data_IF_864893023557
#
_entry.id   IF_864893023557
#
_cell.length_a   1.000
_cell.length_b   1.000
_cell.length_c   1.000
_cell.angle_alpha   90.00
_cell.angle_beta   90.00
_cell.angle_gamma   90.00
#
_symmetry.space_group_name_H-M   'P 1'
#
loop_
_entity.id
_entity.type
_entity.pdbx_description
1 polymer ?
#
# COMPACT_ATOMS: atom_id res chain seq x y z
N UNK A 1 9.88 17.16 10.36
CA UNK A 1 8.70 16.86 10.90
C UNK A 1 8.55 16.13 11.54
N UNK A 2 6.92 15.75 12.02
CA UNK A 2 6.50 15.45 13.51
C UNK A 2 6.69 13.99 13.55
N UNK A 3 7.52 13.50 14.74
CA UNK A 3 7.21 11.93 14.22
C UNK A 3 6.48 11.10 14.20
N UNK A 4 6.64 9.93 13.09
CA UNK A 4 5.26 9.29 12.98
C UNK A 4 4.31 8.56 13.83
N UNK A 5 3.08 8.96 13.82
CA UNK A 5 2.53 8.11 14.67
C UNK A 5 2.44 6.60 14.57
N UNK A 6 2.21 5.75 15.62
CA UNK A 6 2.12 4.57 15.63
C UNK A 6 0.51 4.37 14.52
N UNK A 7 0.67 3.27 13.99
CA UNK A 7 -0.74 2.20 13.80
C UNK A 7 -0.87 0.81 13.98
N UNK A 8 -2.00 1.01 15.25
CA UNK A 8 -2.19 -0.04 15.81
C UNK A 8 -2.51 -1.38 14.81
N UNK A 9 -3.64 -1.21 13.82
CA UNK A 9 -4.75 -2.00 13.22
C UNK A 9 -4.74 -1.23 11.85
N UNK A 10 -4.97 -2.27 11.15
CA UNK A 10 -5.87 -1.70 9.62
C UNK A 10 -6.99 -1.08 9.76
N UNK A 11 -7.64 -1.16 10.82
CA UNK A 11 -9.09 -0.77 11.06
C UNK A 11 -8.77 0.46 11.00
N UNK A 12 -8.18 1.39 11.23
CA UNK A 12 -7.25 2.68 11.08
C UNK A 12 -6.69 3.43 9.95
N UNK A 13 -6.60 2.57 9.29
CA UNK A 13 -5.59 2.83 7.89
C UNK A 13 -6.72 4.08 6.84
N UNK A 14 -5.84 4.90 6.56
CA UNK A 14 -6.89 5.89 5.33
C UNK A 14 -5.84 5.39 4.32
N UNK A 15 -6.58 5.04 3.07
CA UNK A 15 -5.96 3.91 2.60
C UNK A 15 -6.73 4.75 1.24
N UNK A 16 -5.50 4.97 0.22
CA UNK A 16 -5.50 5.36 -1.40
C UNK A 16 -5.59 3.81 -2.29
N UNK A 17 -7.04 3.69 -3.23
CA UNK A 17 -6.81 2.95 -3.86
C UNK A 17 -7.76 3.49 -5.17
N UNK A 18 -6.54 2.63 -6.69
CA UNK A 18 -6.80 4.24 -7.90
C UNK A 18 -7.22 3.05 -8.73
N UNK A 19 -8.41 3.41 -9.66
CA UNK A 19 -9.48 2.45 -10.70
C UNK A 19 -8.91 2.21 -11.65
N UNK A 20 -7.73 3.24 -11.87
CA UNK A 20 -6.62 2.91 -13.35
C UNK A 20 -7.19 3.37 -14.74
N UNK A 21 -6.61 3.33 -15.23
CA UNK A 21 -7.66 3.30 -16.75
C UNK A 21 -8.17 1.80 -17.29
N UNK A 22 -7.34 0.96 -16.81
CA UNK A 22 -8.16 -0.62 -17.36
C UNK A 22 -9.39 -0.54 -16.63
N UNK A 23 -10.74 -0.82 -17.50
CA UNK A 23 -12.07 -0.74 -17.10
C UNK A 23 -12.48 -1.93 -17.38
N UNK A 24 -11.89 -2.69 -18.06
CA UNK A 24 -12.48 -4.31 -18.43
C UNK A 24 -13.31 -5.03 -17.35
N UNK A 25 -14.19 -5.85 -17.93
CA UNK A 25 -15.03 -6.91 -16.95
C UNK A 25 -14.06 -7.43 -15.94
N UNK A 26 -12.69 -8.00 -16.58
CA UNK A 26 -12.34 -8.95 -15.46
C UNK A 26 -11.37 -8.42 -14.50
N UNK A 27 -10.86 -6.76 -14.88
CA UNK A 27 -9.81 -6.00 -14.58
C UNK A 27 -11.16 -5.42 -13.04
N UNK A 28 -12.40 -5.02 -13.60
CA UNK A 28 -13.48 -4.35 -12.66
C UNK A 28 -14.15 -5.76 -11.39
N UNK A 29 -13.87 -6.55 -11.51
CA UNK A 29 -14.39 -7.60 -11.01
C UNK A 29 -13.11 -7.45 -9.67
N UNK A 30 -11.88 -7.91 -10.04
CA UNK A 30 -11.01 -7.88 -9.21
C UNK A 30 -10.67 -7.07 -8.52
N UNK A 31 -10.87 -5.39 -9.08
CA UNK A 31 -10.83 -4.61 -8.21
C UNK A 31 -11.88 -4.08 -7.34
N UNK A 32 -13.16 -4.65 -7.86
CA UNK A 32 -14.54 -4.41 -6.70
C UNK A 32 -14.18 -5.29 -5.86
N UNK A 33 -13.82 -7.11 -5.70
CA UNK A 33 -13.18 -7.83 -5.00
C UNK A 33 -12.30 -7.25 -4.28
N UNK A 34 -11.53 -6.40 -4.13
CA UNK A 34 -10.15 -5.79 -3.70
C UNK A 34 -11.27 -4.88 -2.63
N UNK A 35 -11.44 -3.98 -3.08
CA UNK A 35 -12.55 -2.87 -2.35
C UNK A 35 -13.22 -3.58 -1.53
N UNK A 36 -13.91 -4.73 -2.02
CA UNK A 36 -14.86 -5.41 -1.03
C UNK A 36 -14.52 -5.62 0.14
N UNK A 37 -13.12 -6.43 0.07
CA UNK A 37 -12.50 -6.54 1.39
C UNK A 37 -11.77 -5.86 2.01
N UNK A 38 -11.45 -4.72 1.41
CA UNK A 38 -10.32 -3.25 1.87
C UNK A 38 -11.28 -2.58 3.11
N UNK A 39 -12.67 -2.48 2.66
CA UNK A 39 -13.95 -1.79 3.30
C UNK A 39 -14.87 -2.67 4.27
N UNK A 40 -14.80 -4.07 4.03
CA UNK A 40 -16.11 -4.81 4.53
C UNK A 40 -15.48 -5.13 5.66
N UNK A 41 -16.43 -5.98 6.82
CA UNK A 41 -16.31 -6.35 8.03
C UNK A 41 -16.53 -7.53 7.49
N UNK A 42 -15.07 -8.86 8.26
CA UNK A 42 -14.83 -9.75 8.07
C UNK A 42 -16.00 -10.88 9.15
N UNK A 43 -16.17 -9.91 10.67
CA UNK A 43 -17.18 -10.43 11.94
C UNK A 43 -18.64 -10.20 11.01
N UNK A 44 -18.96 -9.15 10.11
CA UNK A 44 -20.40 -9.07 9.54
C UNK A 44 -20.74 -9.98 8.39
N UNK A 45 -19.71 -10.84 8.06
CA UNK A 45 -20.23 -11.53 7.05
C UNK A 45 -19.53 -11.37 5.56
N UNK A 46 -18.11 -10.43 5.40
CA UNK A 46 -17.55 -9.78 4.35
C UNK A 46 -15.99 -11.47 4.46
N UNK A 47 -15.78 -11.95 3.54
CA UNK A 47 -14.55 -13.09 3.73
C UNK A 47 -13.49 -12.12 3.04
N UNK A 48 -12.44 -12.47 4.02
CA UNK A 48 -11.44 -11.68 4.15
C UNK A 48 -11.60 -10.23 3.81
N UNK A 49 -12.27 -9.01 4.90
CA UNK A 49 -12.92 -8.11 5.37
C UNK A 49 -11.89 -7.37 6.15
N UNK A 50 -11.08 -6.43 5.92
CA UNK A 50 -10.13 -5.34 6.78
C UNK A 50 -10.58 -4.82 7.76
N UNK A 51 -12.14 -4.27 6.98
CA UNK A 51 -12.64 -3.21 7.67
C UNK A 51 -11.81 -1.63 7.94
N UNK A 52 -10.79 -1.06 6.74
CA UNK A 52 -10.07 0.37 6.63
C UNK A 52 -10.77 1.18 7.20
N UNK A 53 -10.54 2.32 7.71
CA UNK A 53 -11.36 3.62 7.87
C UNK A 53 -11.81 3.90 7.20
N UNK A 54 -11.16 3.81 5.82
CA UNK A 54 -11.69 4.22 4.49
C UNK A 54 -10.30 4.16 3.43
N UNK A 55 -11.12 4.47 2.05
CA UNK A 55 -10.60 4.17 1.12
C UNK A 55 -11.02 5.96 0.38
N UNK A 56 -9.78 6.10 -0.42
CA UNK A 56 -10.01 7.61 -1.37
C UNK A 56 -9.51 6.94 -2.55
N UNK A 57 -9.98 7.54 -3.71
CA UNK A 57 -9.29 7.68 -4.99
C UNK A 57 -9.46 8.87 -5.62
N UNK A 58 -8.50 9.35 -5.76
CA UNK A 58 -7.64 10.85 -5.89
C UNK A 58 -7.28 11.39 -7.50
N UNK A 59 -6.58 10.00 -8.45
CA UNK A 59 -6.33 10.05 -9.43
C UNK A 59 -5.01 10.56 -9.53
N UNK A 60 -4.13 10.28 -8.88
CA UNK A 60 -2.81 11.08 -9.18
C UNK A 60 -1.78 9.79 -8.19
N UNK A 61 -0.94 9.14 -9.12
CA UNK A 61 -0.10 8.16 -8.56
C UNK A 61 1.29 9.20 -7.42
N UNK A 62 1.27 10.36 -8.40
CA UNK A 62 2.71 11.25 -7.97
C UNK A 62 1.71 12.11 -6.57
N UNK A 63 0.83 12.59 -6.43
CA UNK A 63 0.05 12.69 -5.66
C UNK A 63 -0.43 12.12 -4.08
N UNK A 64 -0.82 11.03 -5.00
CA UNK A 64 -1.07 9.54 -3.62
C UNK A 64 1.00 9.39 -2.87
N UNK A 65 2.10 8.79 -3.61
CA UNK A 65 2.74 9.14 -2.76
C UNK A 65 3.52 10.22 -1.97
N UNK A 66 3.18 11.41 -2.71
CA UNK A 66 3.26 12.61 -1.37
C UNK A 66 2.62 12.47 -0.14
N UNK A 67 0.96 12.42 -0.48
CA UNK A 67 0.24 11.99 0.79
C UNK A 67 0.48 10.91 2.02
N UNK A 68 1.27 9.92 1.42
CA UNK A 68 1.57 9.00 2.47
C UNK A 68 2.55 9.50 2.83
N UNK A 69 3.69 9.73 2.43
CA UNK A 69 5.21 10.71 2.64
C UNK A 69 4.77 11.80 4.02
N UNK A 70 3.46 12.37 3.50
CA UNK A 70 3.19 13.03 4.25
C UNK A 70 2.53 12.70 5.83
N UNK A 71 2.03 11.40 5.60
CA UNK A 71 1.41 10.83 6.85
C UNK A 71 0.35 11.23 6.65
N UNK A 72 -0.80 11.74 5.57
CA UNK A 72 -1.99 12.17 5.65
C UNK A 72 -3.10 10.78 5.00
N UNK A 73 -1.99 10.33 4.53
CA UNK A 73 -2.85 8.38 3.59
C UNK A 73 -1.86 7.79 4.70
N UNK A 74 -2.25 6.73 5.29
CA UNK A 74 -1.47 5.48 5.71
C UNK A 74 -0.69 4.32 4.69
N UNK A 75 -1.81 4.21 3.36
CA UNK A 75 -1.10 3.63 2.81
C UNK A 75 -1.78 3.64 0.88
N UNK A 76 -1.09 3.28 -0.03
CA UNK A 76 -1.58 3.93 -1.12
C UNK A 76 -0.86 2.14 -2.41
N UNK A 77 -2.21 1.82 -2.99
CA UNK A 77 -1.75 1.03 -3.29
C UNK A 77 -1.96 1.07 -5.04
N UNK A 78 -1.39 1.08 -6.44
CA UNK A 78 -1.96 1.26 -7.59
C UNK A 78 -1.30 -0.26 -8.67
N UNK A 79 -1.65 -0.61 -9.59
CA UNK A 79 -0.90 -1.21 -10.93
C UNK A 79 -1.54 -0.54 -11.96
N UNK A 80 -0.57 -0.10 -12.64
CA UNK A 80 -0.88 0.37 -14.13
C UNK A 80 0.37 1.39 -14.56
N UNK A 81 0.48 2.21 -13.41
CA UNK A 81 1.75 3.36 -13.64
C UNK A 81 2.85 2.93 -13.83
N UNK A 82 3.49 4.18 -14.96
CA UNK A 82 4.74 4.18 -15.12
C UNK A 82 5.65 4.95 -14.41
N UNK A 83 7.11 4.12 -14.70
CA UNK A 83 8.31 4.42 -13.68
C UNK A 83 8.55 5.74 -13.85
N UNK A 84 8.37 6.87 -14.70
CA UNK A 84 8.27 8.11 -14.91
C UNK A 84 7.01 8.89 -13.75
N UNK A 85 6.16 8.50 -13.82
CA UNK A 85 5.29 8.90 -12.85
C UNK A 85 4.90 8.47 -11.74
N UNK A 86 6.24 7.38 -10.88
CA UNK A 86 6.38 7.50 -9.73
C UNK A 86 7.84 7.02 -9.26
N UNK A 87 8.67 7.52 -10.09
CA UNK A 87 10.38 7.87 -9.80
C UNK A 87 10.55 8.99 -8.73
N UNK A 88 9.45 9.96 -8.81
CA UNK A 88 9.97 11.47 -7.86
C UNK A 88 9.53 10.68 -6.63
N UNK A 89 7.87 10.69 -6.47
CA UNK A 89 7.26 9.79 -5.26
C UNK A 89 7.90 8.88 -4.72
N UNK A 90 8.54 7.39 -5.31
CA UNK A 90 9.14 6.42 -4.46
C UNK A 90 10.68 7.40 -3.39
N UNK A 91 11.22 8.43 -4.15
CA UNK A 91 12.50 8.96 -3.65
C UNK A 91 11.82 10.02 -2.43
N UNK A 92 10.83 10.61 -2.51
CA UNK A 92 10.27 11.65 -1.53
C UNK A 92 9.54 10.47 -0.66
N UNK A 93 9.25 9.73 -1.25
CA UNK A 93 8.28 8.47 0.42
C UNK A 93 9.31 8.31 0.88
N UNK A 94 10.57 7.29 0.39
CA UNK A 94 11.79 6.89 1.17
C UNK A 94 12.57 7.50 2.05
N UNK A 95 12.32 8.93 1.27
CA UNK A 95 13.17 9.80 2.68
C UNK A 95 12.28 10.54 3.80
N UNK A 96 11.13 10.06 3.86
CA UNK A 96 9.92 10.19 4.45
C UNK A 96 10.23 8.48 5.69
N UNK A 97 10.52 7.81 4.90
CA UNK A 97 10.72 6.71 5.70
C UNK A 97 9.74 6.10 5.63
N UNK A 98 9.28 5.71 4.37
CA UNK A 98 7.92 4.98 4.18
C UNK A 98 8.27 3.50 3.37
N UNK A 99 7.88 2.63 3.38
CA UNK A 99 7.87 1.70 2.76
C UNK A 99 7.60 1.45 1.50
N UNK A 100 8.36 1.16 0.58
CA UNK A 100 7.88 1.21 -0.76
C UNK A 100 8.27 -0.55 -1.33
N UNK A 101 7.30 -0.86 -2.06
CA UNK A 101 6.73 -2.35 -2.61
C UNK A 101 6.34 -2.47 -4.09
N UNK A 102 6.99 -3.77 -4.82
CA UNK A 102 6.31 -3.95 -6.15
C UNK A 102 5.04 -4.84 -5.97
N UNK A 103 5.16 -5.51 -6.41
CA UNK A 103 3.83 -6.53 -6.85
C UNK A 103 4.39 -7.52 -5.33
N UNK A 104 2.95 -8.32 -5.10
CA UNK A 104 2.73 -9.17 -3.65
C UNK A 104 3.48 -10.12 -3.80
N UNK A 105 4.27 -10.91 -5.43
CA UNK A 105 5.38 -11.80 -4.96
C UNK A 105 6.41 -11.08 -5.14
N UNK A 106 6.89 -9.79 -5.29
CA UNK A 106 7.74 -9.20 -4.76
C UNK A 106 7.87 -9.06 -3.47
N UNK A 107 6.92 -8.83 -2.76
CA UNK A 107 6.68 -8.32 -0.79
C UNK A 107 7.12 -9.50 0.07
N UNK A 108 6.19 -10.31 -0.86
CA UNK A 108 6.80 -11.94 0.09
C UNK A 108 8.38 -12.38 0.48
N UNK A 109 9.13 -12.26 -0.51
CA UNK A 109 10.78 -12.12 -0.32
C UNK A 109 10.58 -10.73 0.11
N UNK A 110 10.63 -10.18 -0.05
CA UNK A 110 11.31 -7.84 0.74
C UNK A 110 10.56 -7.92 1.89
N UNK A 111 9.76 -8.58 2.50
CA UNK A 111 9.37 -8.54 3.67
C UNK A 111 9.96 -9.47 4.83
N UNK A 112 10.78 -10.31 4.34
CA UNK A 112 11.36 -11.41 5.54
C UNK A 112 12.64 -11.37 5.16
N UNK A 113 13.27 -10.49 4.06
CA UNK A 113 14.51 -9.91 3.78
C UNK A 113 15.20 -9.42 4.92
N UNK A 114 16.90 -9.56 4.66
CA UNK A 114 17.61 -9.36 5.66
C UNK A 114 18.16 -7.71 5.88
N UNK A 115 17.22 -7.06 4.48
CA UNK A 115 17.54 -5.54 4.92
C UNK A 115 16.25 -4.98 5.06
N UNK A 116 16.21 -4.20 5.96
CA UNK A 116 14.98 -3.63 6.00
C UNK A 116 15.18 -1.75 5.96
N UNK A 117 14.35 -0.73 5.57
CA UNK A 117 13.02 -1.20 4.35
C UNK A 117 14.35 -2.02 2.97
N UNK A 118 13.54 -2.49 2.43
CA UNK A 118 14.12 -3.15 1.07
C UNK A 118 14.58 -2.12 0.18
N UNK A 119 15.59 -2.56 -0.67
CA UNK A 119 15.74 -1.62 -1.66
C UNK A 119 14.66 -1.57 -2.64
N UNK A 120 14.64 -0.61 -2.75
CA UNK A 120 13.67 -0.05 -4.46
C UNK A 120 14.47 -0.41 -5.44
N UNK A 121 14.05 -1.63 -6.24
CA UNK A 121 15.02 -2.11 -7.48
C UNK A 121 14.60 -1.19 -8.60
N UNK A 122 15.35 -1.92 -9.54
CA UNK A 122 14.49 -1.64 -11.41
C UNK A 122 13.51 -1.86 -11.27
N UNK A 123 13.40 -3.49 -10.91
CA UNK A 123 12.20 -4.29 -11.69
C UNK A 123 11.36 -4.02 -10.67
N UNK A 124 10.97 -3.01 -9.33
CA UNK A 124 9.76 -2.51 -8.42
C UNK A 124 9.49 -1.19 -9.35
N UNK A 125 9.94 -0.95 -9.88
CA UNK A 125 9.79 0.89 -10.84
C UNK A 125 9.46 0.14 -12.46
N UNK A 126 9.97 -0.84 -12.90
CA UNK A 126 8.80 -1.25 -13.78
C UNK A 126 8.50 -2.15 -13.84
N UNK A 127 7.79 -2.51 -12.73
CA UNK A 127 6.96 -3.65 -12.17
C UNK A 127 5.69 -3.65 -12.40
N UNK A 128 5.42 -2.04 -12.13
CA UNK A 128 4.42 -1.05 -12.80
C UNK A 128 3.06 -1.19 -11.22
N UNK A 129 3.48 -2.14 -10.14
CA UNK A 129 2.60 -2.57 -9.34
C UNK A 129 3.19 -1.81 -8.55
N UNK A 130 2.56 -1.24 -7.31
CA UNK A 130 3.04 -0.27 -5.98
C UNK A 130 2.46 -0.42 -4.76
N UNK A 131 2.96 -0.56 -3.79
CA UNK A 131 2.27 -0.71 -2.36
C UNK A 131 3.65 0.56 -1.37
N UNK A 132 2.72 1.65 -1.25
CA UNK A 132 3.31 2.55 -0.46
C UNK A 132 2.64 2.59 1.04
N UNK A 133 3.44 2.12 2.20
CA UNK A 133 3.17 2.43 3.38
C UNK A 133 4.00 3.58 3.85
N UNK A 134 2.99 4.65 4.80
CA UNK A 134 4.10 5.56 5.36
C UNK A 134 4.80 4.83 6.49
N UNK A 135 5.86 5.83 6.97
CA UNK A 135 6.51 5.72 8.33
C UNK A 135 5.24 5.75 9.23
N UNK A 136 5.40 4.62 9.94
CA UNK A 136 4.90 4.06 11.32
C UNK A 136 5.86 4.50 12.48
N UNK A 137 5.12 5.18 13.84
CA UNK A 137 6.31 5.16 14.99
C UNK A 137 5.85 3.44 15.62
N UNK A 138 7.03 3.88 16.47
CA UNK A 138 6.86 2.72 17.52
C UNK A 138 6.05 2.61 18.30
N UNK A 139 5.26 1.26 19.28
CA UNK A 139 4.09 1.45 20.03
C UNK A 139 5.33 0.76 20.81
N UNK A 140 4.19 0.44 22.48
CA UNK A 140 4.78 -0.21 23.33
C UNK A 140 5.35 -2.20 23.10
N UNK A 141 4.50 -2.15 22.27
CA UNK A 141 4.36 -3.40 22.06
C UNK A 141 4.65 -4.74 20.39
N UNK A 142 5.18 -2.90 19.62
CA UNK A 142 5.44 -3.68 18.08
C UNK A 142 6.80 -2.51 17.51
N UNK A 143 7.57 -2.34 16.87
CA UNK A 143 8.14 -1.13 16.14
C UNK A 143 7.52 -0.80 14.95
N UNK A 144 7.69 0.42 14.54
CA UNK A 144 7.38 0.70 13.42
C UNK A 144 7.34 0.02 12.06
N UNK A 145 8.87 -0.68 11.93
CA UNK A 145 8.89 -1.24 10.64
C UNK A 145 8.40 -2.39 10.81
N UNK A 146 8.29 -3.34 12.24
CA UNK A 146 7.06 -4.74 12.08
C UNK A 146 5.80 -4.62 12.13
N UNK A 147 5.30 -2.98 12.40
CA UNK A 147 3.85 -2.12 11.77
C UNK A 147 3.55 -2.10 10.51
N UNK A 148 4.73 -1.29 9.66
CA UNK A 148 4.29 -1.41 8.65
C UNK A 148 4.56 -2.62 7.34
N UNK A 149 5.79 -3.90 8.24
CA UNK A 149 5.68 -5.06 7.07
C UNK A 149 4.12 -5.58 7.85
N UNK A 150 3.51 -5.54 8.56
CA UNK A 150 1.82 -6.13 9.55
C UNK A 150 1.11 -5.58 8.21
N UNK A 151 1.05 -4.44 7.94
CA UNK A 151 -0.10 -3.22 7.28
C UNK A 151 0.19 -4.02 5.63
N UNK A 152 1.57 -3.70 5.58
CA UNK A 152 1.37 -4.46 4.01
C UNK A 152 1.09 -5.94 3.43
N UNK A 153 1.49 -6.84 4.76
CA UNK A 153 0.88 -8.07 4.77
C UNK A 153 -0.32 -8.38 4.68
N UNK A 154 -1.02 -7.52 5.76
CA UNK A 154 -2.66 -7.01 5.74
C UNK A 154 -3.72 -6.65 4.40
N UNK A 155 -2.70 -5.95 3.75
CA UNK A 155 -3.28 -5.36 2.26
C UNK A 155 -3.29 -6.26 1.32
N UNK A 156 -1.82 -6.44 1.42
CA UNK A 156 -1.58 -7.65 0.00
C UNK A 156 -2.78 -9.17 0.23
N UNK A 157 -3.17 -9.39 1.49
CA UNK A 157 -3.67 -10.46 1.61
C UNK A 157 -5.49 -9.95 1.44
N UNK A 158 -5.55 -8.63 1.11
CA UNK A 158 -6.50 -8.00 0.72
C UNK A 158 -7.31 -7.76 -0.14
N UNK A 159 -5.95 -7.63 -1.15
CA UNK A 159 -6.16 -7.25 -2.54
C UNK A 159 -6.02 -8.46 -3.97
N UNK A 160 -6.35 -8.33 -5.05
CA UNK A 160 -5.99 -8.79 -6.04
C UNK A 160 -5.39 -8.47 -7.30
N UNK A 161 -4.05 -8.51 -7.70
CA UNK A 161 -3.51 -8.42 -8.49
C UNK A 161 -3.61 -8.75 -10.16
N UNK A 162 -3.23 -8.32 -11.04
CA UNK A 162 -3.26 -8.97 -12.29
C UNK A 162 -2.18 -8.50 -13.57
N UNK A 163 -1.95 -9.15 -14.37
CA UNK A 163 -1.04 -8.59 -15.09
C UNK A 163 -1.29 -7.22 -16.59
N UNK A 164 -0.33 -7.01 -16.61
CA UNK A 164 -0.55 -5.66 -17.71
C UNK A 164 -0.20 -5.88 -19.29
#
# INVERSE_FOLDING_TARGET
>A
LTQPAPLPSFKQALVAFEWGSDRSAEIMEKKTRSFQRLVGDRDSGVPGGEMALGVRSMGSAALNFAHVAMGTLDAYWEIGCWAWDVCAGVVIAREAGCLVLGSQAHAAHALDGPVYPPPTTPDVLTGRKYLVVRAIGDSPHESGADAQKRIARTFYGAVEEWDL
#
